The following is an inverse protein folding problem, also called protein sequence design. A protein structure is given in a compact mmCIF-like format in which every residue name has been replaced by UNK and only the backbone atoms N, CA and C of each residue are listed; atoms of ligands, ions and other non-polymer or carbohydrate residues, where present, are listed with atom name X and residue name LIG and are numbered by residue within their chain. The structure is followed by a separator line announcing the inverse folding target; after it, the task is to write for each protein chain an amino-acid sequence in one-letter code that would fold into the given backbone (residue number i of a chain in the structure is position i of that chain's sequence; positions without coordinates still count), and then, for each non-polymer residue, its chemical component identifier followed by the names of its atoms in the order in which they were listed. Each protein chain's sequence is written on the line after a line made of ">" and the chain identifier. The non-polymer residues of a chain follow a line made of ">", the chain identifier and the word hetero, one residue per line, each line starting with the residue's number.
data_IF_315979395193
#
_entry.id   IF_315979395193
#
_cell.length_a   1.000
_cell.length_b   1.000
_cell.length_c   1.000
_cell.angle_alpha   90.00
_cell.angle_beta   90.00
_cell.angle_gamma   90.00
#
_symmetry.space_group_name_H-M   'P 1'
#
loop_
_entity.id
_entity.type
_entity.pdbx_description
1 polymer ?
#
# COMPACT_ATOMS: atom_id res chain seq x y z
N UNK A 1 -0.76 -9.10 18.59
CA UNK A 1 -1.45 -7.79 17.45
C UNK A 1 -0.45 -8.92 16.27
N UNK A 2 -1.77 -9.24 15.41
CA UNK A 2 -1.26 -10.27 14.17
C UNK A 2 -0.92 -9.21 13.20
N UNK A 3 -0.12 -9.51 11.77
CA UNK A 3 0.21 -9.08 11.15
C UNK A 3 -0.41 -8.15 9.81
N UNK A 4 -2.15 -8.91 10.06
CA UNK A 4 -2.56 -8.19 8.85
C UNK A 4 -3.65 -7.00 9.72
N UNK A 5 -3.26 -6.76 11.02
CA UNK A 5 -4.03 -5.55 12.31
C UNK A 5 -2.70 -5.10 12.34
N UNK A 6 -1.77 -4.52 11.96
CA UNK A 6 -0.69 -3.83 11.72
C UNK A 6 -1.03 -3.32 10.57
N UNK A 7 -1.09 -3.82 9.49
CA UNK A 7 -1.00 -3.61 7.87
C UNK A 7 -2.32 -3.15 7.99
N UNK A 8 -3.45 -3.05 8.51
CA UNK A 8 -4.70 -2.47 8.33
C UNK A 8 -4.29 -1.01 9.13
N UNK A 9 -4.16 -1.17 10.35
CA UNK A 9 -3.51 0.46 10.83
C UNK A 9 -2.61 1.10 10.24
N UNK A 10 -1.26 0.64 9.61
CA UNK A 10 -0.36 1.62 8.58
C UNK A 10 -1.06 1.49 7.51
N UNK A 11 -1.94 1.30 6.84
CA UNK A 11 -2.75 1.61 5.39
C UNK A 11 -3.65 2.68 5.95
N UNK A 12 -4.30 2.54 6.70
CA UNK A 12 -5.79 3.60 7.27
C UNK A 12 -4.73 4.78 7.74
N UNK A 13 -3.50 4.69 8.07
CA UNK A 13 -2.62 6.20 8.35
C UNK A 13 -2.23 6.64 7.78
N UNK A 14 -2.34 6.49 6.61
CA UNK A 14 -2.31 7.52 5.14
C UNK A 14 -3.04 7.84 4.11
N UNK A 15 -2.92 9.21 3.85
CA UNK A 15 -3.96 9.32 3.03
C UNK A 15 -3.18 9.56 1.52
N UNK A 16 -3.74 9.21 0.42
CA UNK A 16 -2.96 9.19 -0.86
C UNK A 16 -3.94 9.70 -1.53
N UNK A 17 -3.47 10.83 -2.45
CA UNK A 17 -4.27 11.41 -3.36
C UNK A 17 -3.83 11.52 -4.88
N UNK A 18 -4.55 11.23 -5.66
CA UNK A 18 -3.71 11.17 -7.18
C UNK A 18 -3.87 12.61 -7.47
N UNK A 19 -2.82 12.82 -8.05
CA UNK A 19 -2.38 14.13 -9.16
C UNK A 19 -2.74 14.03 -10.90
N UNK A 20 -2.62 14.63 -11.08
CA UNK A 20 -3.46 14.52 -12.72
C UNK A 20 -2.78 15.12 -13.37
N UNK A 21 -2.39 14.76 -14.59
CA UNK A 21 -1.72 16.02 -15.42
C UNK A 21 -3.00 16.98 -16.12
N UNK A 22 -2.85 18.14 -17.21
CA UNK A 22 -2.99 18.62 -18.22
C UNK A 22 -4.24 17.66 -19.02
N UNK A 23 -3.90 16.19 -19.41
CA UNK A 23 -4.51 15.47 -20.78
C UNK A 23 -5.32 14.53 -19.06
N UNK A 24 -5.71 14.84 -17.67
CA UNK A 24 -6.26 13.94 -16.75
C UNK A 24 -5.55 12.23 -16.56
N UNK A 25 -4.77 12.41 -17.07
CA UNK A 25 -3.36 11.42 -16.79
C UNK A 25 -2.98 11.38 -15.29
N UNK A 26 -2.71 10.23 -14.75
CA UNK A 26 -2.29 10.24 -13.36
C UNK A 26 -0.54 10.63 -13.49
N UNK A 27 0.14 11.91 -13.41
CA UNK A 27 1.03 12.07 -13.15
C UNK A 27 2.04 12.04 -11.46
N UNK A 28 1.33 11.48 -10.88
CA UNK A 28 1.52 11.09 -9.24
C UNK A 28 0.52 11.33 -8.32
N UNK A 29 1.12 10.74 -6.72
CA UNK A 29 0.74 10.78 -5.70
C UNK A 29 0.83 12.19 -4.82
N UNK A 30 0.10 12.45 -4.14
CA UNK A 30 0.47 13.13 -2.76
C UNK A 30 -0.05 12.09 -1.77
N UNK A 31 0.95 12.41 -0.54
CA UNK A 31 1.25 11.15 0.32
C UNK A 31 1.71 11.62 1.44
N UNK A 32 0.36 11.55 2.46
CA UNK A 32 0.55 11.83 3.98
C UNK A 32 0.37 11.08 5.24
N UNK A 33 0.43 11.22 6.37
CA UNK A 33 0.07 10.73 7.49
C UNK A 33 -1.00 11.62 7.71
N UNK A 34 -2.21 10.55 8.36
CA UNK A 34 -3.73 11.20 8.95
C UNK A 34 -2.95 12.31 10.12
N UNK A 35 -2.30 11.96 10.81
CA UNK A 35 -1.60 13.35 12.14
C UNK A 35 -0.78 14.56 11.12
N UNK A 36 -0.08 14.48 10.23
CA UNK A 36 0.68 15.38 9.38
C UNK A 36 -0.20 15.73 8.25
N UNK A 37 -1.55 15.40 7.75
CA UNK A 37 -1.90 15.85 6.50
C UNK A 37 -2.20 17.58 6.19
N UNK A 38 -1.76 17.96 7.53
CA UNK A 38 -1.57 19.82 7.87
C UNK A 38 -0.46 20.37 7.71
N UNK A 39 0.41 19.67 7.52
CA UNK A 39 2.31 20.00 7.96
C UNK A 39 2.88 19.54 7.06
N UNK A 40 2.89 18.32 6.34
CA UNK A 40 3.82 17.54 5.26
C UNK A 40 2.98 17.27 4.41
N UNK A 41 3.14 17.73 3.16
CA UNK A 41 2.64 17.03 2.10
C UNK A 41 3.80 16.38 0.93
N UNK A 42 4.02 14.97 1.12
CA UNK A 42 4.77 14.82 0.22
C UNK A 42 4.23 14.25 -1.50
N UNK A 43 4.67 14.55 -2.60
CA UNK A 43 4.73 14.15 -3.53
C UNK A 43 5.73 13.55 -4.43
N UNK A 44 4.79 12.38 -5.02
CA UNK A 44 5.60 10.70 -5.34
C UNK A 44 5.14 11.14 -7.02
N UNK A 45 6.35 10.56 -7.65
CA UNK A 45 5.89 10.97 -9.57
C UNK A 45 5.59 9.69 -9.19
N UNK A 46 4.20 9.45 -10.88
CA UNK A 46 4.61 7.65 -10.93
C UNK A 46 5.36 6.83 -11.51
N UNK A 47 6.60 7.78 -12.28
CA UNK A 47 8.09 6.70 -12.36
C UNK A 47 8.35 6.45 -11.07
N UNK A 48 8.45 7.30 -10.22
CA UNK A 48 8.80 6.49 -8.72
C UNK A 48 8.25 5.48 -7.98
N UNK A 49 7.08 5.66 -8.09
CA UNK A 49 5.76 4.66 -7.79
C UNK A 49 6.02 3.23 -8.70
N UNK A 50 6.22 3.61 -10.07
CA UNK A 50 6.49 2.42 -11.17
C UNK A 50 7.48 1.82 -10.61
N UNK A 51 8.47 2.36 -10.69
CA UNK A 51 9.85 1.91 -10.06
C UNK A 51 10.39 0.96 -8.25
N UNK A 52 9.35 1.57 -7.58
CA UNK A 52 8.68 0.95 -6.52
C UNK A 52 8.07 -0.23 -6.56
N UNK A 53 7.19 -0.69 -7.53
CA UNK A 53 6.41 -1.88 -7.62
C UNK A 53 7.27 -2.21 -8.78
N UNK A 54 8.23 -2.16 -9.36
CA UNK A 54 9.10 -2.84 -10.30
C UNK A 54 10.06 -3.80 -9.37
N UNK A 55 10.65 -2.96 -8.40
CA UNK A 55 11.57 -3.57 -7.42
C UNK A 55 10.78 -4.92 -6.61
N UNK A 56 9.62 -4.96 -6.42
CA UNK A 56 9.02 -6.03 -5.42
C UNK A 56 8.62 -6.35 -5.80
N UNK A 57 7.94 -6.72 -7.83
CA UNK A 57 7.76 -7.76 -8.68
C UNK A 57 6.26 -7.41 -8.56
N UNK A 58 5.86 -7.72 -9.70
CA UNK A 58 4.37 -7.59 -10.27
C UNK A 58 3.60 -8.67 -9.72
N UNK A 59 3.83 -8.94 -8.24
CA UNK A 59 3.08 -9.72 -7.01
C UNK A 59 1.55 -9.25 -7.11
N UNK A 60 1.10 -8.84 -7.81
CA UNK A 60 -0.23 -8.66 -6.85
C UNK A 60 -0.72 -10.03 -6.44
N UNK A 61 -0.92 -9.75 -4.98
CA UNK A 61 -1.49 -10.58 -4.32
C UNK A 61 -2.65 -11.02 -4.56
N UNK A 62 -3.16 -11.54 -5.46
CA UNK A 62 -4.64 -11.87 -5.89
C UNK A 62 -5.12 -13.28 -5.22
N UNK A 63 -4.67 -13.66 -4.05
CA UNK A 63 -4.93 -14.93 -3.53
C UNK A 63 -4.52 -15.25 -2.14
N UNK A 64 -5.45 -14.22 -1.02
CA UNK A 64 -4.94 -14.47 0.10
C UNK A 64 -5.51 -15.44 0.42
N UNK A 65 -5.03 -16.54 1.14
CA UNK A 65 -5.61 -18.20 1.28
C UNK A 65 -5.32 -18.30 3.09
N UNK A 66 -6.37 -18.26 3.96
CA UNK A 66 -6.43 -19.16 5.03
C UNK A 66 -5.83 -20.86 5.04
N UNK A 67 -4.69 -21.27 5.52
CA UNK A 67 -4.84 -22.60 5.83
C UNK A 67 -4.26 -22.95 6.99
N UNK A 68 -6.09 -23.78 7.54
CA UNK A 68 -5.78 -24.47 8.23
C UNK A 68 -4.10 -25.47 8.62
N UNK A 69 -3.46 -25.03 9.42
CA UNK A 69 -2.25 -26.27 9.96
C UNK A 69 -3.03 -26.96 10.75
N UNK A 70 -2.28 -28.28 10.69
CA UNK A 70 -2.77 -29.65 11.32
C UNK A 70 -2.41 -29.44 12.72
N UNK A 71 -2.09 -28.57 13.52
CA UNK A 71 -1.51 -28.30 14.52
C UNK A 71 -2.36 -27.47 15.30
N UNK A 72 -3.65 -26.89 14.71
CA UNK A 72 -4.56 -25.94 14.34
C UNK A 72 -4.59 -24.30 15.08
N UNK A 73 -3.35 -24.33 14.45
CA UNK A 73 -2.65 -22.69 14.05
C UNK A 73 -3.24 -21.97 12.90
N UNK A 74 -3.90 -20.94 12.58
CA UNK A 74 -3.92 -20.03 11.24
C UNK A 74 -2.51 -19.94 11.63
N UNK A 75 -2.21 -19.13 9.69
CA UNK A 75 -0.83 -18.54 9.34
C UNK A 75 -1.21 -18.15 8.36
N UNK A 76 -1.29 -16.60 7.99
CA UNK A 76 -1.09 -15.95 6.76
C UNK A 76 -0.10 -16.32 5.82
N UNK A 77 -0.07 -17.10 4.41
CA UNK A 77 0.38 -17.04 3.49
C UNK A 77 0.50 -16.14 2.81
N UNK A 78 1.21 -14.93 2.29
CA UNK A 78 1.48 -14.30 0.92
C UNK A 78 2.20 -15.46 0.20
N UNK A 79 1.29 -15.04 -1.27
CA UNK A 79 1.54 -16.11 -2.30
C UNK A 79 2.07 -14.90 -3.23
#
# INVERSE_FOLDING_TARGET
>A
MDAWNISSIFIHSYILMSCLDEDEQLDGVYVTSERFKNKHLLYLETDTICDIFTAFGEDYPTQFKWTDLPDGQERFLGE
#
